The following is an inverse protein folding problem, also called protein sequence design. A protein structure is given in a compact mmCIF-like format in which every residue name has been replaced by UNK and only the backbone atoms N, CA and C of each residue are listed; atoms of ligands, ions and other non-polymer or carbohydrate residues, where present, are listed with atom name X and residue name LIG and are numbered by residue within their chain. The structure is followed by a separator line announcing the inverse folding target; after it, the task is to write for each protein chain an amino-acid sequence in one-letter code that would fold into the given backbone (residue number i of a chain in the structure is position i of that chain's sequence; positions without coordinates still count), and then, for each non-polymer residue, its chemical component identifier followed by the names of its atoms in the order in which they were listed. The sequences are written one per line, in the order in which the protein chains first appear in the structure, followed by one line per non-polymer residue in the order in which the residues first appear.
data_IF_363085271178
#
_entry.id   IF_363085271178
#
_cell.length_a   1.000
_cell.length_b   1.000
_cell.length_c   1.000
_cell.angle_alpha   90.00
_cell.angle_beta   90.00
_cell.angle_gamma   90.00
#
_symmetry.space_group_name_H-M   'P 1'
#
loop_
_entity.id
_entity.type
_entity.pdbx_description
1 polymer ?
#
# COMPACT_ATOMS: atom_id res chain seq x y z
N UNK A 1 -11.16 -6.16 14.96
CA UNK A 1 -10.30 -5.68 14.24
C UNK A 1 -10.94 -7.13 12.79
N UNK A 2 -10.81 -6.48 11.68
CA UNK A 2 -11.28 -7.34 10.82
C UNK A 2 -9.95 -7.53 10.19
N UNK A 3 -9.98 -9.05 9.56
CA UNK A 3 -8.56 -10.06 9.08
C UNK A 3 -9.03 -9.33 7.72
N UNK A 4 -7.50 -8.92 7.16
CA UNK A 4 -7.37 -8.02 5.55
C UNK A 4 -6.60 -9.52 5.08
N UNK A 5 -6.77 -9.44 3.92
CA UNK A 5 -5.98 -10.76 3.00
C UNK A 5 -5.77 -9.81 2.07
N UNK A 6 -3.78 -10.33 2.02
CA UNK A 6 -3.36 -9.43 0.69
C UNK A 6 -2.92 -10.53 -0.73
N UNK A 7 -3.57 -10.35 -1.72
CA UNK A 7 -3.60 -11.07 -2.79
C UNK A 7 -1.69 -11.76 -3.21
N UNK A 8 -1.63 -13.17 -3.62
CA UNK A 8 -0.97 -13.24 -3.89
C UNK A 8 0.22 -12.65 -5.05
N UNK A 9 -0.42 -12.15 -5.95
CA UNK A 9 -0.13 -10.82 -6.65
C UNK A 9 0.66 -9.78 -6.34
N UNK A 10 -0.35 -8.93 -5.10
CA UNK A 10 0.08 -8.18 -4.45
C UNK A 10 1.04 -8.18 -3.62
N UNK A 11 1.55 -9.72 -3.08
CA UNK A 11 2.36 -10.42 -1.95
C UNK A 11 3.94 -9.87 -3.25
N UNK A 12 3.54 -10.24 -4.28
CA UNK A 12 5.08 -10.02 -5.17
C UNK A 12 4.92 -9.05 -5.53
N UNK A 13 4.18 -8.31 -5.90
CA UNK A 13 4.23 -6.46 -6.66
C UNK A 13 5.06 -5.93 -5.11
N UNK A 14 4.98 -6.00 -3.44
CA UNK A 14 5.08 -5.99 -2.41
C UNK A 14 6.78 -6.42 -2.30
N UNK A 15 7.27 -7.39 -2.88
CA UNK A 15 8.56 -7.71 -2.95
C UNK A 15 9.36 -7.00 -3.72
N UNK A 16 9.47 -7.33 -5.15
CA UNK A 16 9.25 -6.06 -5.86
C UNK A 16 9.58 -4.76 -5.74
N UNK A 17 8.58 -3.67 -4.94
CA UNK A 17 9.14 -2.84 -4.38
C UNK A 17 10.39 -2.59 -3.41
N UNK A 18 10.04 -3.54 -2.48
CA UNK A 18 10.97 -3.73 -1.88
C UNK A 18 12.50 -3.97 -2.08
N UNK A 19 12.39 -4.86 -2.77
CA UNK A 19 13.64 -5.08 -3.39
C UNK A 19 14.59 -4.16 -4.05
N UNK A 20 13.72 -3.50 -5.52
CA UNK A 20 14.00 -1.89 -5.60
C UNK A 20 14.79 -1.16 -4.43
N UNK A 21 13.64 -1.08 -3.62
CA UNK A 21 14.16 0.32 -2.56
C UNK A 21 15.90 -0.37 -1.64
N UNK A 22 15.86 -1.46 -1.04
CA UNK A 22 16.79 -2.00 -0.82
C UNK A 22 17.78 -2.27 -1.28
N UNK A 23 18.13 -2.25 -2.84
CA UNK A 23 19.14 -2.21 -3.45
C UNK A 23 19.63 -1.12 -3.63
N UNK A 24 18.91 -0.01 -3.02
CA UNK A 24 19.86 1.47 -2.67
C UNK A 24 19.95 1.88 -1.70
N UNK A 25 19.05 1.80 -0.57
CA UNK A 25 19.30 1.67 0.94
C UNK A 25 18.93 0.33 1.66
N UNK A 26 19.24 -0.36 1.97
CA UNK A 26 17.98 -1.43 2.93
C UNK A 26 17.75 -0.37 3.76
N UNK A 27 17.88 0.44 4.33
CA UNK A 27 17.06 1.15 5.30
C UNK A 27 15.51 1.60 4.87
N UNK A 28 15.89 2.05 3.45
CA UNK A 28 14.63 2.06 2.84
C UNK A 28 13.41 1.13 2.86
N UNK A 29 14.12 0.04 2.11
CA UNK A 29 13.07 -1.59 2.10
C UNK A 29 12.23 -1.81 3.60
N UNK A 30 12.71 -1.45 4.87
CA UNK A 30 12.53 -1.77 6.00
C UNK A 30 11.48 -0.77 6.17
N UNK A 31 12.12 0.86 6.53
CA UNK A 31 11.01 1.81 6.34
C UNK A 31 9.72 1.52 5.36
N UNK A 32 9.73 1.37 3.82
CA UNK A 32 8.85 0.95 3.62
C UNK A 32 7.69 -0.01 4.07
N UNK A 33 8.65 -1.30 4.31
CA UNK A 33 7.66 -2.22 4.70
C UNK A 33 6.73 -1.96 6.17
N UNK A 34 7.67 -1.18 6.85
CA UNK A 34 6.71 -0.69 8.37
C UNK A 34 5.41 0.15 8.02
N UNK A 35 5.86 1.21 7.19
CA UNK A 35 4.94 2.19 6.59
C UNK A 35 3.11 1.64 6.02
N UNK A 36 3.69 0.38 4.90
CA UNK A 36 2.61 0.15 4.44
C UNK A 36 2.02 -1.09 5.50
N UNK A 37 2.71 -1.96 6.15
CA UNK A 37 2.20 -2.32 7.25
C UNK A 37 1.32 -2.10 8.31
N UNK A 38 1.70 -0.70 8.89
CA UNK A 38 0.70 0.70 9.25
C UNK A 38 -0.37 0.73 8.91
N UNK A 39 -0.33 1.45 7.47
CA UNK A 39 -0.98 1.37 6.44
C UNK A 39 -2.34 0.69 6.85
N UNK A 40 -2.05 -1.20 6.32
CA UNK A 40 -3.03 -2.01 6.51
C UNK A 40 -3.51 -2.08 7.61
N UNK A 41 -2.95 -1.97 8.77
CA UNK A 41 -3.44 -1.94 9.63
C UNK A 41 -4.38 -0.72 10.06
N UNK A 42 -4.22 0.07 9.73
CA UNK A 42 -5.18 1.44 9.75
C UNK A 42 -6.82 1.55 8.72
N UNK A 43 -6.66 0.40 7.90
CA UNK A 43 -7.23 0.60 7.00
C UNK A 43 -8.61 -0.60 7.67
N UNK A 44 -7.46 -1.56 7.98
CA UNK A 44 -8.75 -2.51 8.95
C UNK A 44 -9.51 -2.17 10.32
N UNK A 45 -9.13 -1.25 10.63
CA UNK A 45 -10.14 -0.26 11.51
C UNK A 45 -10.86 0.18 10.92
N UNK A 46 -10.55 0.89 10.19
CA UNK A 46 -11.25 1.93 8.94
C UNK A 46 -11.63 1.82 7.51
N UNK A 47 -11.83 0.83 7.16
CA UNK A 47 -12.56 0.20 5.54
C UNK A 47 -12.99 0.85 4.90
N UNK A 48 -13.65 1.85 5.08
CA UNK A 48 -13.99 2.92 3.78
C UNK A 48 -13.24 4.21 4.04
N UNK A 49 -12.30 4.30 4.68
CA UNK A 49 -11.24 5.56 4.48
C UNK A 49 -10.06 5.67 3.19
N UNK A 50 -10.61 4.66 2.46
CA UNK A 50 -10.18 5.13 0.71
C UNK A 50 -10.90 5.62 -0.05
N UNK A 51 -10.47 6.77 -0.93
CA UNK A 51 -11.08 7.18 -2.12
C UNK A 51 -11.74 6.23 -2.96
N UNK A 52 -13.08 6.11 -3.30
CA UNK A 52 -13.34 5.30 -4.40
C UNK A 52 -12.75 5.52 -6.34
N UNK A 53 -12.85 4.48 -6.68
CA UNK A 53 -11.56 4.85 -8.07
C UNK A 53 -12.84 5.63 -8.57
N UNK A 54 -14.03 6.00 -8.66
CA UNK A 54 -14.98 6.79 -9.43
C UNK A 54 -14.51 8.10 -9.00
N UNK A 55 -14.31 8.57 -7.82
CA UNK A 55 -13.97 9.80 -6.69
C UNK A 55 -12.24 10.20 -8.03
N UNK A 56 -11.71 9.28 -8.08
CA UNK A 56 -10.10 9.17 -8.17
C UNK A 56 -10.36 9.88 -9.65
N UNK A 57 -11.26 9.07 -10.42
CA UNK A 57 -10.91 9.59 -11.95
C UNK A 57 -11.68 10.71 -12.36
N UNK A 58 -12.62 11.24 -11.32
CA UNK A 58 -13.46 12.28 -11.62
C UNK A 58 -12.38 13.51 -11.39
N UNK A 59 -11.37 13.46 -10.13
CA UNK A 59 -10.44 14.65 -10.27
C UNK A 59 -9.16 14.77 -11.15
N UNK A 60 -9.17 13.54 -11.82
CA UNK A 60 -7.88 13.61 -12.60
C UNK A 60 -8.43 14.17 -14.11
N UNK A 61 -9.46 14.36 -14.50
CA UNK A 61 -10.27 15.10 -15.44
C UNK A 61 -10.12 16.97 -15.42
N UNK A 62 -9.77 17.21 -14.12
CA UNK A 62 -9.41 19.07 -14.25
C UNK A 62 -8.03 19.16 -14.66
N UNK A 63 -7.22 18.40 -14.81
CA UNK A 63 -5.69 18.76 -15.43
C UNK A 63 -5.18 18.36 -17.02
#
# INVERSE_FOLDING_TARGET
MSQFIISPTASQDLEEIIDYLSEQDFDLGEQFLAEFSQKCRNLSCFPKMGRSYVELQLLKKCC
#
